data_IF_335257820327
#
_entry.id   IF_335257820327
#
_cell.length_a   1.000
_cell.length_b   1.000
_cell.length_c   1.000
_cell.angle_alpha   90.00
_cell.angle_beta   90.00
_cell.angle_gamma   90.00
#
_symmetry.space_group_name_H-M   'P 1'
#
loop_
_entity.id
_entity.type
_entity.pdbx_description
1 polymer ?
#
# COMPACT_ATOMS: atom_id res chain seq x y z
N UNK A 1 5.01 -30.31 32.70
CA UNK A 1 4.93 -29.55 34.46
C UNK A 1 4.66 -28.54 34.51
N UNK A 2 4.42 -27.70 35.89
CA UNK A 2 4.01 -25.93 35.25
C UNK A 2 5.34 -25.45 35.94
N UNK A 3 5.20 -24.89 34.47
CA UNK A 3 6.16 -24.03 34.45
C UNK A 3 6.41 -22.73 35.86
N UNK A 4 7.68 -22.56 36.56
CA UNK A 4 7.53 -22.04 37.69
C UNK A 4 7.93 -20.10 37.51
N UNK A 5 6.40 -19.66 37.11
CA UNK A 5 6.72 -18.19 36.71
C UNK A 5 6.79 -17.55 37.87
N UNK A 6 6.84 -17.65 38.84
CA UNK A 6 6.85 -17.34 40.52
C UNK A 6 8.34 -15.80 40.42
N UNK A 7 9.39 -16.62 39.73
CA UNK A 7 10.45 -15.91 39.91
C UNK A 7 10.98 -14.86 38.55
N UNK A 8 9.44 -14.72 37.83
CA UNK A 8 9.70 -13.69 36.46
C UNK A 8 8.90 -13.03 37.15
N UNK A 9 7.19 -13.04 37.30
CA UNK A 9 6.46 -12.46 38.09
C UNK A 9 6.92 -11.36 39.54
N UNK A 10 8.11 -12.17 40.57
CA UNK A 10 8.84 -11.46 40.87
C UNK A 10 9.66 -10.01 40.72
N UNK A 11 10.38 -10.83 39.50
CA UNK A 11 11.34 -9.58 38.87
C UNK A 11 10.35 -8.72 37.78
N UNK A 12 9.38 -8.49 38.01
CA UNK A 12 8.29 -7.88 36.46
C UNK A 12 7.73 -7.05 38.14
N UNK A 13 7.50 -7.37 39.12
CA UNK A 13 6.66 -6.81 40.30
C UNK A 13 7.66 -5.92 40.90
N UNK A 14 8.87 -6.53 41.22
CA UNK A 14 10.09 -5.55 41.62
C UNK A 14 10.51 -4.33 40.77
N UNK A 15 9.79 -4.78 39.39
CA UNK A 15 10.05 -3.43 38.56
C UNK A 15 9.11 -2.48 39.18
N UNK A 16 8.28 -2.69 39.53
CA UNK A 16 6.69 -2.29 39.39
C UNK A 16 5.80 -1.78 40.82
N UNK A 17 6.96 -1.79 41.78
CA UNK A 17 6.14 -1.92 43.32
C UNK A 17 5.89 -0.30 43.88
N UNK A 18 6.03 0.72 42.68
CA UNK A 18 5.73 2.07 42.99
C UNK A 18 5.16 2.72 41.72
N UNK A 19 3.97 3.05 41.81
CA UNK A 19 2.70 3.57 40.80
C UNK A 19 3.33 4.73 40.19
N UNK A 20 4.39 5.45 40.97
CA UNK A 20 5.07 6.69 40.36
C UNK A 20 6.19 6.89 40.27
N UNK A 21 7.01 5.70 40.37
CA UNK A 21 8.59 5.35 39.86
C UNK A 21 8.59 5.32 38.60
N UNK A 22 9.67 6.23 38.25
CA UNK A 22 10.21 6.75 36.71
C UNK A 22 10.52 5.28 36.31
N UNK A 23 9.56 4.90 35.46
CA UNK A 23 9.96 3.80 34.34
C UNK A 23 11.06 3.39 34.54
N UNK A 24 11.85 1.92 34.49
CA UNK A 24 12.96 1.68 34.52
C UNK A 24 13.68 1.10 33.55
N UNK A 25 14.66 1.33 32.68
CA UNK A 25 15.21 0.53 31.64
C UNK A 25 15.74 -1.12 31.60
N UNK A 26 15.34 -1.46 31.09
CA UNK A 26 14.87 -3.01 31.57
C UNK A 26 16.70 -3.47 30.38
N UNK A 27 17.25 -4.49 30.96
CA UNK A 27 18.73 -4.67 30.32
C UNK A 27 18.26 -5.36 28.84
N UNK A 28 19.16 -5.25 27.60
CA UNK A 28 18.91 -6.21 26.88
C UNK A 28 18.84 -7.60 27.30
N UNK A 29 19.72 -8.19 27.91
CA UNK A 29 19.68 -9.63 28.44
C UNK A 29 18.54 -9.96 29.28
N UNK A 30 17.95 -9.38 29.78
CA UNK A 30 16.37 -9.44 30.76
C UNK A 30 15.57 -9.79 29.80
N UNK A 31 15.37 -8.97 28.51
CA UNK A 31 14.35 -8.85 27.52
C UNK A 31 14.01 -9.89 27.04
N UNK A 32 14.52 -11.05 26.46
CA UNK A 32 14.59 -12.35 26.21
C UNK A 32 13.77 -13.14 26.77
N UNK A 33 14.40 -13.92 28.24
CA UNK A 33 13.56 -14.19 28.97
C UNK A 33 12.04 -13.52 29.37
N UNK A 34 11.67 -12.47 29.47
CA UNK A 34 10.31 -11.94 29.60
C UNK A 34 9.93 -12.42 28.01
N UNK A 35 10.19 -12.34 26.94
CA UNK A 35 9.40 -12.59 25.45
C UNK A 35 9.42 -13.87 25.50
N UNK A 36 10.12 -14.93 26.37
CA UNK A 36 9.88 -16.35 25.74
C UNK A 36 8.83 -16.73 26.61
N UNK A 37 8.97 -16.31 27.91
CA UNK A 37 8.25 -16.68 28.93
C UNK A 37 6.15 -16.35 28.67
N UNK A 38 6.19 -14.95 27.85
CA UNK A 38 4.98 -14.36 27.78
C UNK A 38 4.71 -15.07 26.68
N UNK A 39 5.42 -15.85 25.60
CA UNK A 39 5.06 -16.67 24.67
C UNK A 39 4.67 -18.08 25.02
N UNK A 40 5.79 -18.75 25.63
CA UNK A 40 4.97 -20.00 26.44
C UNK A 40 3.93 -19.50 26.99
N UNK A 41 3.00 -18.70 27.73
CA UNK A 41 2.25 -18.55 28.52
C UNK A 41 1.01 -18.87 27.41
N UNK A 42 0.97 -17.86 26.45
CA UNK A 42 0.01 -17.93 25.63
C UNK A 42 0.05 -19.20 24.81
N UNK A 43 1.12 -20.13 24.69
CA UNK A 43 0.91 -21.28 23.50
C UNK A 43 0.49 -22.50 24.90
N UNK A 44 0.56 -22.24 26.23
CA UNK A 44 0.04 -23.08 27.23
C UNK A 44 -1.16 -22.92 27.71
N UNK A 45 -1.68 -21.70 27.35
CA UNK A 45 -3.54 -21.38 27.69
C UNK A 45 -3.15 -21.03 28.93
N UNK A 46 -2.04 -20.51 29.86
CA UNK A 46 -1.49 -19.67 31.12
C UNK A 46 -2.17 -18.60 30.62
N UNK A 47 -3.13 -17.90 30.73
CA UNK A 47 -4.09 -16.85 30.21
C UNK A 47 -3.49 -15.49 31.54
N UNK A 48 -3.98 -16.01 32.45
CA UNK A 48 -3.68 -15.15 33.78
C UNK A 48 -2.41 -14.61 33.85
N UNK A 49 -1.19 -15.47 33.62
CA UNK A 49 0.00 -15.75 33.91
C UNK A 49 0.20 -14.30 32.82
N UNK A 50 -0.05 -14.73 31.39
CA UNK A 50 0.27 -13.57 30.28
C UNK A 50 0.13 -12.10 30.54
N UNK A 51 -1.64 -11.82 31.30
CA UNK A 51 -2.26 -11.23 31.76
C UNK A 51 -1.48 -9.95 32.80
N UNK A 52 -1.31 -11.13 33.93
CA UNK A 52 -0.17 -9.87 35.03
C UNK A 52 1.03 -9.68 34.18
N UNK A 53 1.48 -10.34 33.61
CA UNK A 53 3.00 -10.28 33.20
C UNK A 53 2.42 -9.03 32.43
N UNK A 54 1.82 -9.20 31.56
CA UNK A 54 1.17 -7.78 30.71
C UNK A 54 1.21 -6.19 31.47
N UNK A 55 0.50 -6.85 32.18
CA UNK A 55 0.03 -5.50 32.91
C UNK A 55 0.99 -4.94 33.67
N UNK A 56 2.16 -6.17 33.95
CA UNK A 56 3.25 -5.70 34.91
C UNK A 56 4.15 -4.69 34.40
N UNK A 57 4.78 -5.61 33.06
CA UNK A 57 5.31 -5.11 32.21
C UNK A 57 4.92 -3.45 31.25
N UNK A 58 3.62 -2.85 31.35
CA UNK A 58 2.97 -2.01 30.65
C UNK A 58 2.77 -0.86 31.28
N UNK A 59 3.48 -1.12 32.48
CA UNK A 59 3.30 0.01 33.85
C UNK A 59 5.13 -0.35 33.86
N UNK A 60 5.34 -0.92 33.96
CA UNK A 60 7.04 -0.76 34.76
C UNK A 60 7.66 -0.39 33.90
N UNK A 61 7.28 -0.50 32.42
CA UNK A 61 8.80 -0.38 31.43
C UNK A 61 8.23 0.81 30.39
N UNK A 62 9.31 1.41 29.69
CA UNK A 62 8.73 2.50 28.44
C UNK A 62 8.15 2.05 27.42
N UNK A 63 6.69 2.44 26.71
CA UNK A 63 6.24 1.73 26.10
C UNK A 63 7.13 1.08 24.75
N UNK A 64 8.24 1.65 24.09
CA UNK A 64 8.84 1.30 23.12
C UNK A 64 9.26 -0.02 23.20
N UNK A 65 9.89 -0.17 24.55
CA UNK A 65 10.57 -1.72 24.96
C UNK A 65 9.62 -2.58 25.36
N UNK A 66 8.30 -1.85 25.82
CA UNK A 66 7.31 -3.34 26.66
C UNK A 66 6.65 -4.02 24.89
N UNK A 67 6.14 -2.60 24.01
CA UNK A 67 6.38 -3.40 22.75
C UNK A 67 7.22 -4.42 22.05
N UNK A 68 8.39 -4.05 21.66
CA UNK A 68 9.61 -4.56 21.43
C UNK A 68 9.40 -6.33 22.37
N UNK A 69 9.11 -6.72 23.39
CA UNK A 69 8.87 -7.50 24.40
C UNK A 69 7.99 -8.62 23.93
N UNK A 70 6.69 -7.82 24.11
CA UNK A 70 5.58 -8.68 23.77
C UNK A 70 5.12 -8.80 22.44
N UNK A 71 5.93 -8.40 21.13
CA UNK A 71 5.24 -8.27 20.33
C UNK A 71 5.13 -9.92 19.75
N UNK A 72 5.78 -11.25 19.67
CA UNK A 72 5.82 -12.24 19.77
C UNK A 72 4.06 -12.91 20.48
N UNK A 73 5.08 -12.98 21.71
CA UNK A 73 2.83 -13.04 22.34
C UNK A 73 1.75 -12.63 21.64
N UNK A 74 1.90 -11.25 21.27
CA UNK A 74 0.71 -10.60 21.15
C UNK A 74 0.44 -11.26 19.26
N UNK A 75 1.16 -11.59 18.73
CA UNK A 75 0.86 -12.10 17.48
C UNK A 75 0.24 -13.68 17.70
N UNK A 76 0.73 -14.51 18.78
CA UNK A 76 -0.06 -15.45 19.06
C UNK A 76 -1.13 -15.20 19.39
N UNK A 77 -1.23 -14.29 20.42
CA UNK A 77 -2.84 -14.31 21.31
C UNK A 77 -3.72 -13.90 20.54
N UNK A 78 -3.29 -13.16 19.18
CA UNK A 78 -4.74 -12.30 18.29
C UNK A 78 -4.81 -13.48 17.22
N UNK A 79 -4.16 -14.73 17.05
CA UNK A 79 -4.57 -15.73 16.24
C UNK A 79 -5.27 -16.62 17.12
N UNK A 80 -4.86 -16.71 18.52
CA UNK A 80 -5.78 -17.83 19.35
C UNK A 80 -7.03 -16.97 18.98
N UNK A 81 -7.03 -15.65 19.26
CA UNK A 81 -8.55 -14.69 19.71
C UNK A 81 -9.59 -15.02 18.08
N UNK A 82 -8.68 -15.02 17.19
CA UNK A 82 -9.23 -15.15 15.63
C UNK A 82 -9.96 -16.76 15.36
N UNK A 83 -9.38 -17.46 16.43
CA UNK A 83 -9.39 -18.97 16.15
C UNK A 83 -10.94 -19.44 16.91
N UNK A 84 -11.47 -18.03 18.01
CA UNK A 84 -12.33 -18.43 19.06
C UNK A 84 -11.84 -19.88 20.19
N UNK A 85 -10.41 -19.81 20.08
CA UNK A 85 -9.68 -20.43 21.18
C UNK A 85 -9.66 -19.96 22.47
N UNK A 86 -9.71 -19.05 22.87
CA UNK A 86 -9.97 -18.08 24.22
C UNK A 86 -11.06 -18.50 25.07
N UNK A 87 -11.05 -19.15 26.47
CA UNK A 87 -11.88 -19.36 27.32
C UNK A 87 -13.09 -18.18 27.66
N UNK A 88 -14.70 -17.80 27.37
CA UNK A 88 -15.15 -16.99 27.63
C UNK A 88 -15.27 -16.14 29.10
N UNK A 89 -14.58 -16.94 30.57
CA UNK A 89 -13.98 -16.28 31.24
C UNK A 89 -12.45 -15.32 31.25
N UNK A 90 -11.74 -15.22 29.82
CA UNK A 90 -10.49 -14.40 29.69
C UNK A 90 -10.38 -13.88 28.40
N UNK A 91 -11.62 -13.95 27.32
CA UNK A 91 -11.75 -13.30 26.42
C UNK A 91 -11.92 -11.72 26.41
N UNK A 92 -12.77 -11.07 27.27
CA UNK A 92 -12.87 -10.26 27.33
C UNK A 92 -11.15 -9.02 28.27
N UNK A 93 -10.88 -9.67 28.99
CA UNK A 93 -9.55 -8.88 29.65
C UNK A 93 -8.49 -9.42 28.38
N UNK A 94 -8.37 -10.37 27.55
CA UNK A 94 -7.50 -10.74 26.71
C UNK A 94 -7.59 -9.57 25.07
N UNK A 95 -8.84 -9.41 25.21
CA UNK A 95 -9.22 -8.25 24.35
C UNK A 95 -9.02 -7.05 24.67
N UNK A 96 -8.76 -6.65 25.69
CA UNK A 96 -8.18 -5.12 26.33
C UNK A 96 -6.73 -5.19 26.28
N UNK A 97 -6.37 -6.39 26.72
CA UNK A 97 -4.60 -6.72 26.45
C UNK A 97 -4.45 -6.23 24.77
N UNK A 98 -4.93 -6.50 24.33
CA UNK A 98 -4.99 -6.26 22.86
C UNK A 98 -4.83 -4.90 22.49
N UNK A 99 -6.22 -4.45 22.34
CA UNK A 99 -6.24 -3.28 22.55
C UNK A 99 -5.37 -2.21 23.08
N UNK A 100 -5.02 -2.19 24.09
CA UNK A 100 -4.05 -1.32 24.79
C UNK A 100 -2.81 -1.71 24.37
N UNK A 101 -1.83 -2.76 23.50
CA UNK A 101 -0.94 -2.90 23.26
C UNK A 101 -1.21 -2.23 22.14
N UNK A 102 -1.90 -2.25 21.07
CA UNK A 102 -2.48 -2.15 19.77
C UNK A 102 -2.53 -0.59 19.72
N UNK A 103 -2.93 0.45 21.08
CA UNK A 103 -3.18 1.52 21.02
C UNK A 103 -1.77 2.28 21.48
N UNK A 104 -0.95 1.72 22.32
CA UNK A 104 0.76 2.05 22.30
C UNK A 104 1.23 1.99 21.19
N UNK A 105 0.88 1.13 20.19
CA UNK A 105 1.71 0.49 19.26
C UNK A 105 1.82 1.64 18.32
N UNK A 106 0.38 1.96 18.22
CA UNK A 106 0.09 3.02 17.30
C UNK A 106 0.55 4.74 17.20
N UNK A 107 0.63 4.98 19.13
CA UNK A 107 1.02 5.98 19.59
C UNK A 107 2.60 6.07 19.45
N UNK A 108 3.15 4.95 19.29
CA UNK A 108 4.93 5.08 19.33
C UNK A 108 5.23 4.99 17.95
N UNK A 109 4.71 4.74 16.72
CA UNK A 109 4.77 4.76 15.60
C UNK A 109 5.64 6.06 15.28
N UNK A 110 7.04 5.78 14.52
CA UNK A 110 7.91 6.93 14.12
C UNK A 110 7.58 8.35 12.94
N UNK A 111 7.88 9.18 12.84
CA UNK A 111 7.48 10.38 11.98
C UNK A 111 7.84 9.63 10.36
N UNK A 112 8.72 8.67 10.26
CA UNK A 112 8.07 7.96 8.75
C UNK A 112 7.67 6.95 8.90
N UNK A 113 6.68 6.59 9.76
CA UNK A 113 5.91 5.41 10.04
C UNK A 113 6.46 4.15 10.31
N UNK A 114 7.70 3.79 10.97
CA UNK A 114 8.54 2.99 11.50
C UNK A 114 8.08 2.70 13.07
N UNK A 115 7.96 1.14 13.34
CA UNK A 115 7.66 1.04 14.78
C UNK A 115 9.01 0.94 15.77
N UNK A 116 9.23 1.04 17.13
CA UNK A 116 9.99 0.85 17.68
C UNK A 116 10.76 -0.55 18.05
N UNK A 117 10.93 -1.19 16.99
CA UNK A 117 11.40 -2.68 17.26
C UNK A 117 12.12 -3.29 16.14
N UNK A 118 12.05 -4.83 16.31
CA UNK A 118 12.81 -5.36 15.19
C UNK A 118 12.53 -6.01 14.03
N UNK A 119 10.73 -5.41 13.77
CA UNK A 119 9.78 -5.77 12.63
C UNK A 119 9.70 -4.62 11.69
N UNK A 120 9.90 -5.16 10.48
CA UNK A 120 9.62 -4.67 9.65
C UNK A 120 8.72 -3.95 9.31
N UNK A 121 8.41 -2.71 8.67
CA UNK A 121 6.91 -1.37 8.64
C UNK A 121 5.89 -2.33 8.45
N UNK A 122 5.88 -3.32 6.93
CA UNK A 122 4.78 -4.18 7.18
C UNK A 122 4.16 -5.41 8.07
N UNK A 123 5.19 -6.12 8.60
CA UNK A 123 4.57 -7.11 9.51
C UNK A 123 4.62 -5.74 10.62
N UNK A 124 4.29 -4.63 10.76
CA UNK A 124 3.71 -3.86 12.32
C UNK A 124 2.49 -3.49 11.79
N UNK A 125 2.24 -3.23 10.50
CA UNK A 125 0.94 -2.58 9.88
C UNK A 125 0.50 -3.87 10.01
N UNK A 126 0.55 -5.32 9.50
CA UNK A 126 -0.26 -6.14 9.59
C UNK A 126 -0.65 -6.83 11.01
N UNK A 127 0.26 -6.55 11.63
CA UNK A 127 -0.13 -6.94 13.21
C UNK A 127 -1.24 -5.54 13.59
N UNK A 128 -1.56 -4.66 13.80
CA UNK A 128 -2.09 -3.73 14.16
C UNK A 128 -3.36 -3.33 13.33
N UNK A 129 -3.41 -4.25 12.14
CA UNK A 129 -4.98 -4.62 11.50
C UNK A 129 -5.44 -5.88 11.93
N UNK A 130 -4.53 -6.85 12.26
CA UNK A 130 -5.15 -8.17 13.24
C UNK A 130 -5.57 -7.50 14.53
N UNK A 131 -5.11 -7.07 15.11
CA UNK A 131 -5.50 -6.39 16.51
C UNK A 131 -6.74 -5.82 16.23
N UNK A 132 -6.83 -4.71 15.49
CA UNK A 132 -7.75 -4.04 15.38
C UNK A 132 -9.09 -4.95 14.81
N UNK A 133 -8.83 -6.21 14.13
CA UNK A 133 -9.83 -6.43 13.74
C UNK A 133 -10.41 -7.89 14.71
N UNK A 134 -9.75 -8.34 15.71
CA UNK A 134 -10.21 -9.47 16.68
C UNK A 134 -10.96 -8.11 17.64
N UNK A 135 -10.24 -7.35 17.72
CA UNK A 135 -11.60 -6.03 18.83
C UNK A 135 -12.35 -5.18 18.20
N UNK A 136 -12.88 -5.93 16.85
CA UNK A 136 -14.08 -5.47 16.51
C UNK A 136 -14.71 -3.96 16.65
N UNK A 137 -15.88 -3.52 17.34
CA UNK A 137 -16.07 -2.24 17.40
C UNK A 137 -15.14 -1.35 17.98
N UNK A 138 -14.33 -1.39 19.12
CA UNK A 138 -13.29 -0.75 20.10
C UNK A 138 -12.27 -0.58 19.17
N UNK A 139 -11.55 -1.52 18.10
CA UNK A 139 -10.70 -1.81 16.97
C UNK A 139 -11.38 -0.60 16.43
N UNK A 140 -12.12 -0.87 15.04
CA UNK A 140 -12.93 0.32 14.25
C UNK A 140 -12.97 1.68 14.97
N UNK A 141 -13.03 2.25 16.12
CA UNK A 141 -12.99 3.22 17.09
C UNK A 141 -10.99 3.59 17.40
N UNK A 142 -10.52 2.42 17.23
CA UNK A 142 -8.56 2.57 17.15
C UNK A 142 -8.25 3.27 16.44
N UNK A 143 -9.04 2.64 14.83
CA UNK A 143 -8.27 2.77 13.70
C UNK A 143 -8.54 3.91 13.12
N UNK A 144 -9.79 4.49 13.46
CA UNK A 144 -10.68 6.18 13.35
C UNK A 144 -10.34 6.98 13.73
N UNK A 145 -9.81 6.71 15.43
CA UNK A 145 -9.59 7.83 16.60
C UNK A 145 -8.20 8.07 16.66
N UNK A 146 -7.54 6.79 16.22
CA UNK A 146 -5.91 6.81 16.45
C UNK A 146 -4.80 6.82 15.75
N UNK A 147 -5.18 5.65 14.57
CA UNK A 147 -3.99 5.68 13.47
C UNK A 147 -4.40 6.71 12.54
N UNK A 148 -5.51 6.79 12.13
CA UNK A 148 -5.72 7.80 11.04
C UNK A 148 -5.18 8.79 11.34
N UNK A 149 -5.59 9.21 12.64
CA UNK A 149 -4.75 11.24 12.75
C UNK A 149 -2.87 10.88 12.76
N UNK A 150 -2.90 9.52 13.49
CA UNK A 150 -1.38 9.51 14.00
C UNK A 150 -0.74 9.41 12.25
N UNK A 151 -1.23 8.60 11.55
CA UNK A 151 -0.56 8.35 9.79
C UNK A 151 -0.47 9.99 9.25
N UNK A 152 -1.80 10.44 9.63
CA UNK A 152 -1.51 11.96 8.60
C UNK A 152 -0.84 13.15 9.44
N UNK A 153 -0.44 12.83 10.68
CA UNK A 153 0.81 13.40 11.34
C UNK A 153 2.65 13.38 10.75
N UNK A 154 2.42 12.38 10.04
CA UNK A 154 3.69 11.80 9.54
C UNK A 154 4.20 12.58 8.50
N UNK A 155 5.64 12.77 8.35
CA UNK A 155 5.89 13.61 7.27
C UNK A 155 6.17 12.91 5.37
N UNK A 156 6.10 13.32 4.74
CA UNK A 156 5.78 13.13 3.49
C UNK A 156 6.18 11.74 3.33
N UNK A 157 7.36 12.05 3.07
CA UNK A 157 7.86 10.34 3.04
C UNK A 157 7.68 9.27 3.62
N UNK A 158 7.19 9.80 4.88
CA UNK A 158 6.60 8.57 5.76
C UNK A 158 5.25 8.29 5.33
N UNK A 159 4.26 9.00 5.09
CA UNK A 159 3.23 8.64 4.53
C UNK A 159 3.00 8.20 3.31
N UNK A 160 4.16 8.22 2.67
CA UNK A 160 3.61 7.79 1.31
C UNK A 160 4.56 6.22 1.62
N UNK A 161 5.08 5.52 2.33
CA UNK A 161 5.20 4.48 2.96
C UNK A 161 4.05 3.99 3.82
N UNK A 162 4.14 4.73 4.44
CA UNK A 162 3.08 3.65 5.81
C UNK A 162 1.89 3.89 5.19
N UNK A 163 0.88 4.40 4.43
CA UNK A 163 -0.38 4.66 4.15
C UNK A 163 -0.63 3.34 2.73
N UNK A 164 0.47 2.96 1.86
CA UNK A 164 0.30 2.17 1.06
C UNK A 164 0.33 0.88 2.24
N UNK A 165 1.61 0.54 3.10
CA UNK A 165 1.20 -0.19 3.97
C UNK A 165 0.32 -0.78 4.70
N UNK A 166 -0.60 0.18 5.45
CA UNK A 166 -1.01 -0.13 5.99
C UNK A 166 -2.90 -0.59 5.39
N UNK A 167 -2.74 -0.04 4.12
CA UNK A 167 -4.02 -0.37 3.08
C UNK A 167 -3.70 -1.87 2.86
N UNK A 168 -2.69 -2.06 2.41
CA UNK A 168 -2.02 -3.64 1.99
C UNK A 168 -2.48 -4.88 3.18
N UNK A 169 -2.16 -4.23 4.42
CA UNK A 169 -2.58 -4.93 6.14
C UNK A 169 -4.02 -4.71 5.98
N UNK A 170 -4.40 -3.84 6.08
CA UNK A 170 -6.25 -3.96 6.17
C UNK A 170 -6.73 -4.47 5.39
N UNK A 171 -6.22 -4.61 3.52
CA UNK A 171 -6.97 -5.34 2.76
C UNK A 171 -6.88 -6.77 3.05
N UNK A 172 -5.81 -7.14 3.37
CA UNK A 172 -4.91 -9.05 3.46
C UNK A 172 -5.79 -9.14 5.07
N UNK A 173 -6.02 -8.73 5.60
CA UNK A 173 -6.43 -9.35 7.05
C UNK A 173 -8.07 -9.10 7.46
N UNK A 174 -8.86 -7.68 6.98
CA UNK A 174 -10.00 -7.60 6.98
C UNK A 174 -10.97 -8.29 5.54
N UNK A 175 -9.94 -7.85 4.88
CA UNK A 175 -11.16 -7.98 3.22
C UNK A 175 -11.32 -9.03 2.73
N UNK A 176 -10.46 -9.84 3.08
CA UNK A 176 -9.78 -11.24 2.87
C UNK A 176 -8.89 -12.49 3.77
N UNK A 177 -10.28 -12.98 4.39
CA UNK A 177 -11.03 -14.19 4.52
C UNK A 177 -12.23 -14.40 5.02
N UNK A 178 -12.78 -15.63 4.96
CA UNK A 178 -13.99 -16.10 5.69
C UNK A 178 -14.30 -15.57 7.31
N UNK A 179 -15.08 -14.32 7.17
CA UNK A 179 -15.28 -13.79 8.61
C UNK A 179 -16.30 -15.06 9.26
N UNK A 180 -16.43 -15.22 10.64
CA UNK A 180 -17.03 -15.66 11.47
C UNK A 180 -17.97 -14.76 11.70
N UNK A 181 -17.95 -13.58 11.14
CA UNK A 181 -19.17 -12.61 11.85
C UNK A 181 -20.38 -13.24 10.98
N UNK A 182 -22.02 -12.54 11.28
CA UNK A 182 -22.50 -12.12 10.29
C UNK A 182 -22.60 -11.37 9.33
N UNK A 183 -23.04 -11.78 8.26
CA UNK A 183 -22.79 -10.74 7.24
C UNK A 183 -23.34 -9.15 7.12
N UNK A 184 -23.92 -9.30 8.28
CA UNK A 184 -24.20 -7.78 8.46
C UNK A 184 -23.01 -7.40 9.00
N UNK A 185 -22.77 -7.81 10.04
CA UNK A 185 -21.49 -7.47 11.08
C UNK A 185 -20.15 -7.36 9.89
N UNK A 186 -19.98 -8.41 9.35
CA UNK A 186 -19.28 -7.77 8.36
C UNK A 186 -19.07 -6.31 7.30
N UNK A 187 -20.91 -6.49 6.70
CA UNK A 187 -20.71 -5.58 5.69
C UNK A 187 -20.89 -4.53 7.18
N UNK A 188 -20.92 -4.27 7.55
CA UNK A 188 -20.48 -2.87 8.52
C UNK A 188 -19.18 -2.42 8.94
N UNK A 189 -18.17 -3.69 9.77
CA UNK A 189 -17.31 -3.66 9.62
C UNK A 189 -16.49 -2.89 8.05
N UNK A 190 -16.55 -3.51 6.87
CA UNK A 190 -16.03 -3.17 5.79
C UNK A 190 -16.26 -1.53 5.32
N UNK A 191 -17.78 -1.40 5.78
CA UNK A 191 -18.12 -0.18 5.30
C UNK A 191 -17.11 1.39 6.12
N UNK A 192 -17.21 1.02 7.10
CA UNK A 192 -16.42 1.49 8.17
C UNK A 192 -15.19 1.80 7.93
N UNK A 193 -14.38 0.63 7.88
CA UNK A 193 -13.11 0.55 6.62
C UNK A 193 -12.82 1.32 5.81
N UNK A 194 -14.06 1.52 4.53
CA UNK A 194 -14.12 2.34 3.46
C UNK A 194 -14.27 3.65 4.19
N UNK A 195 -14.55 4.39 4.73
CA UNK A 195 -15.06 5.62 5.36
C UNK A 195 -13.86 5.75 5.82
N UNK A 196 -13.27 5.14 6.83
CA UNK A 196 -11.75 5.71 7.26
C UNK A 196 -10.97 5.58 6.16
N UNK A 197 -10.72 4.94 4.97
CA UNK A 197 -9.92 4.94 3.90
C UNK A 197 -9.66 5.97 3.29
N UNK A 198 -11.10 6.16 3.22
CA UNK A 198 -11.72 8.24 2.27
C UNK A 198 -11.31 9.04 3.06
N UNK A 199 -11.37 9.09 5.08
CA UNK A 199 -10.78 9.66 5.42
C UNK A 199 -9.27 10.09 5.51
N UNK A 200 -8.65 9.12 5.12
CA UNK A 200 -6.82 9.06 5.70
C UNK A 200 -6.36 9.61 3.62
N UNK A 201 -7.27 8.98 3.26
CA UNK A 201 -6.79 9.79 1.47
C UNK A 201 -6.98 10.95 1.47
N UNK A 202 -8.12 11.36 2.02
CA UNK A 202 -8.44 12.88 1.90
C UNK A 202 -7.50 13.86 2.40
N UNK A 203 -7.42 13.67 4.13
CA UNK A 203 -6.44 14.35 5.00
C UNK A 203 -4.91 13.80 4.43
N UNK A 204 -4.27 13.32 3.57
CA UNK A 204 -2.84 12.83 3.46
C UNK A 204 -2.25 13.89 2.34
N UNK A 205 -2.06 15.16 2.68
CA UNK A 205 -1.58 16.29 2.20
C UNK A 205 0.14 16.38 2.20
N UNK A 206 0.70 17.01 0.98
CA UNK A 206 2.52 17.35 1.17
C UNK A 206 1.95 19.04 1.04
N UNK A 207 3.13 19.51 1.37
CA UNK A 207 3.23 21.13 0.69
C UNK A 207 3.93 21.24 -0.29
N UNK A 208 3.39 21.73 -1.34
CA UNK A 208 4.30 21.65 -2.49
C UNK A 208 5.86 22.47 -2.72
N UNK A 209 6.72 21.74 -3.12
CA UNK A 209 7.58 23.30 -3.28
C UNK A 209 7.65 24.33 -4.34
N UNK A 210 6.69 23.92 -5.05
CA UNK A 210 6.68 24.88 -6.05
C UNK A 210 5.81 26.24 -5.86
N UNK A 211 4.93 25.54 -5.02
CA UNK A 211 3.87 26.32 -5.05
C UNK A 211 3.48 26.85 -3.09
N UNK A 212 4.11 26.44 -2.73
CA UNK A 212 4.24 26.62 -0.65
C UNK A 212 2.47 25.56 -0.67
N UNK A 213 1.84 25.64 -1.19
CA UNK A 213 0.55 25.22 -0.75
C UNK A 213 0.51 23.65 -0.45
N UNK A 214 -0.44 23.20 0.71
CA UNK A 214 -0.76 21.77 0.53
C UNK A 214 -1.66 21.32 -0.36
N UNK A 215 -1.21 20.17 -1.04
CA UNK A 215 -1.52 19.64 -2.36
C UNK A 215 -2.14 17.61 -1.53
N UNK A 216 -2.99 17.61 -2.36
CA UNK A 216 -3.20 16.01 -2.01
C UNK A 216 -2.21 15.12 -2.32
N UNK A 217 -1.95 14.02 -1.75
CA UNK A 217 -1.17 12.98 -2.10
C UNK A 217 -1.37 12.52 -2.67
N UNK A 218 -2.31 11.92 -3.13
CA UNK A 218 -2.85 11.14 -4.27
C UNK A 218 -2.43 11.56 -5.92
N UNK A 219 -2.32 13.45 -6.09
CA UNK A 219 -1.25 13.82 -7.16
C UNK A 219 -0.30 13.14 -7.31
N UNK A 220 0.35 12.90 -6.30
CA UNK A 220 1.59 11.71 -6.82
C UNK A 220 1.35 10.55 -7.22
N UNK A 221 1.57 11.00 -8.48
CA UNK A 221 1.32 9.39 -9.38
C UNK A 221 1.96 8.52 -8.42
N UNK A 222 3.30 8.01 -8.63
CA UNK A 222 3.71 6.74 -7.55
C UNK A 222 2.69 6.64 -6.21
N UNK A 223 2.69 6.95 -5.63
CA UNK A 223 1.71 7.11 -4.36
C UNK A 223 0.52 6.44 -4.47
N UNK A 224 -0.32 7.44 -5.67
CA UNK A 224 -1.71 6.74 -6.07
C UNK A 224 -1.64 5.28 -6.70
N UNK A 225 -0.21 4.81 -7.58
CA UNK A 225 -0.42 3.54 -8.40
C UNK A 225 0.02 2.74 -7.41
N UNK A 226 0.54 2.57 -6.18
CA UNK A 226 1.06 1.75 -5.24
C UNK A 226 -0.36 1.88 -4.18
N UNK A 227 -0.88 2.88 -4.06
CA UNK A 227 -2.13 2.42 -3.91
C UNK A 227 -3.36 1.61 -4.47
N UNK A 228 -3.90 2.20 -5.75
CA UNK A 228 -4.32 0.89 -6.83
C UNK A 228 -3.30 -0.56 -6.51
N UNK A 229 -2.28 -0.86 -6.81
CA UNK A 229 -1.70 -1.70 -6.80
C UNK A 229 -2.40 -2.72 -5.26
N UNK A 230 -2.06 -2.09 -4.03
CA UNK A 230 -2.61 -2.77 -3.12
C UNK A 230 -3.70 -3.04 -3.05
N UNK A 231 -4.67 -2.30 -3.75
CA UNK A 231 -6.46 -3.14 -3.89
C UNK A 231 -6.36 -4.20 -4.60
N UNK A 232 -5.62 -4.29 -5.72
CA UNK A 232 -5.80 -5.06 -6.78
C UNK A 232 -5.11 -6.37 -6.34
N UNK A 233 -4.28 -6.43 -5.45
CA UNK A 233 -3.51 -7.89 -4.92
C UNK A 233 -4.60 -8.36 -3.28
N UNK A 234 -5.50 -7.29 -3.14
CA UNK A 234 -6.12 -8.13 -2.54
C UNK A 234 -7.78 -8.20 -3.05
N UNK A 235 -7.79 -7.92 -4.32
CA UNK A 235 -9.18 -7.26 -5.01
C UNK A 235 -10.18 -6.31 -4.97
N UNK A 236 -9.70 -5.37 -3.43
CA UNK A 236 -10.66 -4.43 -3.33
C UNK A 236 -11.18 -3.61 -3.99
N UNK A 237 -12.25 -3.54 -5.18
CA UNK A 237 -12.26 -2.70 -6.08
C UNK A 237 -13.49 -1.60 -5.44
N UNK A 238 -14.18 -1.88 -4.43
CA UNK A 238 -14.41 -0.76 -3.85
C UNK A 238 -13.45 0.54 -3.32
N UNK A 239 -12.60 0.32 -2.58
CA UNK A 239 -11.47 0.96 -2.08
C UNK A 239 -10.67 1.50 -3.12
N UNK A 240 -10.63 0.61 -4.73
CA UNK A 240 -9.42 0.96 -5.62
C UNK A 240 -10.65 2.29 -6.60
N UNK A 241 -11.60 2.32 -6.60
CA UNK A 241 -12.51 2.94 -7.43
C UNK A 241 -12.98 4.43 -6.53
N UNK A 242 -12.65 4.10 -4.94
CA UNK A 242 -12.61 5.23 -4.12
C UNK A 242 -11.50 6.46 -4.19
N UNK A 243 -10.12 5.74 -4.43
CA UNK A 243 -8.78 5.79 -4.77
C UNK A 243 -8.90 7.25 -6.00
N UNK A 244 -9.30 6.10 -7.12
CA UNK A 244 -9.46 6.43 -8.57
C UNK A 244 -10.14 7.63 -8.95
N UNK A 245 -11.75 7.74 -8.20
CA UNK A 245 -12.48 8.74 -8.06
C UNK A 245 -12.07 10.09 -7.65
N UNK A 246 -10.58 9.83 -7.01
CA UNK A 246 -9.94 10.74 -6.00
C UNK A 246 -8.74 11.63 -6.94
N UNK A 247 -8.23 10.68 -7.44
CA UNK A 247 -6.85 11.00 -8.49
C UNK A 247 -7.78 11.28 -9.64
N UNK A 248 -9.09 10.89 -10.28
CA UNK A 248 -9.37 11.50 -11.46
C UNK A 248 -9.51 13.08 -11.44
N UNK A 249 -10.90 13.61 -9.98
CA UNK A 249 -10.47 14.80 -9.79
C UNK A 249 -9.69 15.83 -9.89
N UNK A 250 -8.24 15.51 -9.63
CA UNK A 250 -7.48 16.30 -9.73
C UNK A 250 -6.15 15.99 -10.48
N UNK A 251 -5.98 15.67 -11.48
CA UNK A 251 -5.06 15.49 -12.54
C UNK A 251 -3.67 16.45 -12.40
N UNK A 252 -2.53 16.10 -11.83
CA UNK A 252 -1.18 17.12 -11.84
C UNK A 252 -0.23 15.82 -12.12
N UNK A 253 -0.12 15.89 -13.85
CA UNK A 253 1.05 14.87 -14.29
C UNK A 253 2.34 15.52 -14.42
N UNK A 254 3.49 15.56 -13.04
CA UNK A 254 4.37 15.97 -13.28
C UNK A 254 5.30 15.76 -14.51
N UNK A 255 4.96 16.81 -15.38
CA UNK A 255 5.81 16.77 -16.66
C UNK A 255 7.12 16.47 -16.51
N UNK A 256 8.05 16.74 -15.28
CA UNK A 256 9.35 16.74 -15.21
C UNK A 256 9.56 14.91 -14.79
N UNK A 257 8.94 14.19 -14.39
CA UNK A 257 9.42 12.71 -14.49
C UNK A 257 8.66 12.17 -15.82
N UNK A 258 9.45 10.95 -16.44
CA UNK A 258 9.19 10.64 -17.74
C UNK A 258 7.79 9.88 -17.32
N UNK A 259 6.64 9.91 -17.56
CA UNK A 259 5.57 8.87 -17.21
C UNK A 259 5.04 7.91 -17.32
N UNK A 260 6.08 7.32 -18.46
CA UNK A 260 6.40 6.12 -19.19
C UNK A 260 6.83 5.16 -17.77
N UNK A 261 7.86 5.48 -17.16
CA UNK A 261 8.60 4.91 -15.98
C UNK A 261 7.69 4.55 -14.97
N UNK A 262 7.13 4.60 -14.43
CA UNK A 262 5.89 4.13 -13.97
C UNK A 262 4.32 3.73 -14.45
N UNK A 263 4.04 4.61 -15.21
CA UNK A 263 2.54 4.18 -15.93
C UNK A 263 2.88 2.65 -16.86
N UNK A 264 3.82 2.78 -17.43
CA UNK A 264 3.97 0.99 -18.23
C UNK A 264 3.87 0.01 -17.13
N UNK A 265 5.33 -0.35 -15.87
CA UNK A 265 5.03 -0.97 -14.75
C UNK A 265 3.14 -1.32 -13.92
N UNK A 266 2.59 0.11 -13.73
CA UNK A 266 1.93 -0.27 -13.09
C UNK A 266 0.40 -0.96 -14.04
N UNK A 267 0.77 -0.23 -15.52
CA UNK A 267 -0.51 -1.11 -16.33
C UNK A 267 0.11 -2.59 -16.42
N UNK A 268 1.50 -3.15 -16.77
CA UNK A 268 1.76 -4.09 -16.25
C UNK A 268 1.12 -5.15 -15.24
N UNK A 269 1.54 -4.20 -14.22
CA UNK A 269 1.47 -4.83 -12.83
C UNK A 269 0.01 -5.09 -13.04
N UNK A 270 -1.15 -3.96 -13.49
CA UNK A 270 -2.42 -4.50 -13.34
C UNK A 270 -3.17 -5.29 -14.42
N UNK A 271 -2.49 -5.89 -15.66
CA UNK A 271 -2.59 -6.62 -16.32
C UNK A 271 -1.74 -8.00 -16.30
N UNK A 272 -1.34 -8.57 -15.35
CA UNK A 272 -0.47 -9.92 -15.19
C UNK A 272 -1.21 -10.90 -14.26
N UNK A 273 -2.37 -10.84 -13.43
CA UNK A 273 -3.14 -11.78 -13.01
C UNK A 273 -4.56 -11.90 -14.04
N UNK A 274 -4.78 -13.14 -13.24
CA UNK A 274 -6.17 -13.69 -14.06
C UNK A 274 -7.15 -13.23 -13.72
N UNK A 275 -7.25 -12.39 -12.75
CA UNK A 275 -8.27 -11.33 -12.14
C UNK A 275 -8.26 -10.26 -12.57
N UNK A 276 -9.60 -10.38 -13.76
CA UNK A 276 -9.45 -9.07 -14.64
C UNK A 276 -10.12 -7.79 -13.10
N UNK A 277 -8.99 -6.88 -13.18
CA UNK A 277 -8.88 -5.71 -12.33
C UNK A 277 -9.11 -4.79 -13.08
N UNK A 278 -9.68 -4.56 -14.46
CA UNK A 278 -10.06 -3.84 -15.23
C UNK A 278 -11.89 -3.42 -15.40
N UNK A 279 -12.00 -2.78 -14.19
CA UNK A 279 -13.10 -1.83 -13.68
C UNK A 279 -13.53 -0.62 -14.32
N UNK A 280 -14.66 -0.17 -14.46
CA UNK A 280 -15.38 0.89 -15.07
C UNK A 280 -14.10 2.35 -14.43
N UNK A 281 -14.24 2.30 -12.79
CA UNK A 281 -13.37 3.73 -12.62
C UNK A 281 -11.91 3.50 -13.10
N UNK A 282 -11.42 2.04 -13.25
CA UNK A 282 -9.97 2.13 -13.60
C UNK A 282 -9.84 2.23 -15.16
N UNK A 283 -10.86 1.91 -15.71
CA UNK A 283 -11.15 1.93 -17.48
C UNK A 283 -11.08 3.53 -17.90
N UNK A 284 -12.20 4.04 -17.15
CA UNK A 284 -12.37 5.37 -17.55
C UNK A 284 -10.75 6.72 -16.87
N UNK A 285 -10.07 6.06 -15.97
CA UNK A 285 -9.07 6.93 -15.50
C UNK A 285 -7.88 6.16 -16.96
N UNK A 286 -7.86 5.27 -17.14
CA UNK A 286 -6.62 4.55 -17.97
C UNK A 286 -7.35 5.70 -19.49
N UNK A 287 -8.42 5.86 -20.01
CA UNK A 287 -9.19 6.24 -21.16
C UNK A 287 -8.53 7.72 -21.12
N UNK A 288 -9.04 8.35 -19.90
CA UNK A 288 -8.84 9.87 -19.91
C UNK A 288 -6.86 10.33 -20.14
N UNK A 289 -6.52 9.30 -19.27
CA UNK A 289 -5.01 9.22 -19.35
C UNK A 289 -4.49 9.29 -20.63
N UNK A 290 -5.12 8.13 -21.18
CA UNK A 290 -4.13 7.92 -22.84
C UNK A 290 -4.82 8.65 -23.58
N UNK A 291 -6.01 9.46 -23.56
CA UNK A 291 -6.29 10.93 -24.43
C UNK A 291 -5.62 11.95 -24.19
N UNK A 292 -4.77 11.79 -22.76
CA UNK A 292 -4.08 13.57 -22.75
C UNK A 292 -2.35 12.98 -23.34
N UNK A 293 -2.39 11.84 -23.29
CA UNK A 293 -0.59 11.61 -23.79
C UNK A 293 -1.06 11.68 -25.65
N UNK A 294 -2.52 11.35 -26.25
CA UNK A 294 -2.49 11.29 -27.40
C UNK A 294 -2.67 12.40 -28.15
N UNK A 295 -3.21 13.25 -27.10
CA UNK A 295 -3.22 14.76 -27.46
C UNK A 295 -1.99 15.74 -27.42
N UNK A 296 -1.17 15.10 -26.31
CA UNK A 296 0.15 15.71 -26.68
C UNK A 296 1.07 14.55 -27.25
N UNK A 297 0.56 14.16 -28.13
CA UNK A 297 1.76 13.84 -29.40
C UNK A 297 1.84 14.63 -30.74
N UNK A 298 1.07 14.92 -31.01
CA UNK A 298 0.55 16.13 -32.33
C UNK A 298 0.53 15.76 -33.51
N UNK A 299 0.79 16.17 -34.35
CA UNK A 299 0.29 15.97 -36.08
C UNK A 299 1.31 15.33 -36.12
N UNK A 300 1.68 14.30 -36.80
CA UNK A 300 2.93 13.69 -37.23
C UNK A 300 3.94 14.73 -38.42
N UNK A 301 4.73 14.57 -38.31
CA UNK A 301 6.12 15.33 -38.62
C UNK A 301 5.93 14.88 -39.83
N UNK A 302 5.96 16.37 -40.70
CA UNK A 302 5.97 16.11 -42.37
C UNK A 302 6.88 15.09 -43.05
N UNK A 303 8.72 15.43 -42.22
CA UNK A 303 9.81 14.49 -42.36
C UNK A 303 9.51 13.00 -42.33
N UNK A 304 8.27 12.57 -41.34
CA UNK A 304 7.83 11.23 -41.04
C UNK A 304 6.81 11.06 -42.04
N UNK A 305 6.59 11.37 -43.12
CA UNK A 305 5.14 11.46 -43.98
C UNK A 305 4.17 10.36 -43.80
N UNK A 306 3.03 10.51 -44.43
CA UNK A 306 2.00 9.52 -44.27
C UNK A 306 2.30 7.83 -44.70
N UNK A 307 2.74 7.01 -44.17
CA UNK A 307 2.95 5.92 -44.93
C UNK A 307 4.60 4.95 -44.29
N UNK A 308 5.32 5.93 -43.43
CA UNK A 308 6.51 5.58 -43.10
C UNK A 308 6.39 4.44 -42.07
N UNK A 309 7.23 3.39 -41.79
CA UNK A 309 7.03 2.67 -40.75
C UNK A 309 7.62 3.50 -39.55
N UNK A 310 6.96 3.95 -38.89
CA UNK A 310 7.19 4.24 -37.21
C UNK A 310 7.93 3.68 -36.38
N UNK A 311 8.36 2.11 -36.22
CA UNK A 311 9.01 0.96 -35.89
C UNK A 311 7.91 0.71 -34.75
N UNK A 312 8.35 -0.50 -33.77
CA UNK A 312 7.71 -1.07 -32.89
C UNK A 312 7.82 0.00 -31.08
N UNK A 313 8.31 0.99 -31.61
CA UNK A 313 9.26 1.92 -30.51
C UNK A 313 10.41 1.34 -29.86
N UNK A 314 11.05 0.99 -30.03
CA UNK A 314 12.64 0.24 -29.98
C UNK A 314 13.22 1.36 -29.83
N UNK A 315 14.74 1.64 -28.84
CA UNK A 315 15.29 2.73 -29.29
C UNK A 315 16.28 2.75 -30.23
N UNK A 316 16.06 1.28 -30.87
CA UNK A 316 16.96 0.86 -32.36
C UNK A 316 15.74 1.16 -33.56
N UNK A 317 14.99 0.91 -33.34
CA UNK A 317 13.89 1.27 -34.25
C UNK A 317 13.76 2.98 -34.98
N UNK A 318 13.79 3.86 -33.54
CA UNK A 318 13.85 5.15 -33.59
C UNK A 318 15.21 6.05 -33.99
N UNK A 319 15.97 4.93 -33.40
CA UNK A 319 17.56 5.16 -34.05
C UNK A 319 17.66 5.16 -35.19
N UNK A 320 16.84 4.52 -36.41
CA UNK A 320 16.85 3.83 -37.30
C UNK A 320 16.27 4.91 -38.35
N UNK A 321 14.91 5.03 -38.01
CA UNK A 321 14.18 5.92 -38.51
C UNK A 321 15.51 7.72 -38.38
N UNK A 322 15.56 7.76 -37.68
CA UNK A 322 16.38 8.95 -37.09
C UNK A 322 17.65 9.36 -38.01
N UNK A 323 18.46 8.21 -38.19
CA UNK A 323 19.16 7.61 -39.28
C UNK A 323 19.36 7.66 -41.13
N UNK A 324 18.08 7.51 -41.05
CA UNK A 324 17.36 7.24 -42.85
C UNK A 324 17.13 8.92 -43.34
N UNK A 325 16.30 9.68 -41.90
CA UNK A 325 16.19 10.73 -42.48
C UNK A 325 17.52 11.72 -42.12
N UNK A 326 18.25 11.46 -41.39
CA UNK A 326 19.63 11.70 -41.65
C UNK A 326 20.26 12.29 -42.97
N UNK A 327 20.42 10.66 -43.43
CA UNK A 327 21.02 10.20 -44.55
C UNK A 327 20.41 11.05 -45.76
N UNK A 328 18.64 11.19 -46.04
CA UNK A 328 18.35 11.35 -46.65
C UNK A 328 18.32 13.27 -47.08
N UNK A 329 18.93 13.73 -45.79
CA UNK A 329 19.52 15.16 -46.02
C UNK A 329 18.45 16.02 -45.19
N UNK A 330 17.68 15.54 -44.20
CA UNK A 330 16.62 16.65 -43.40
C UNK A 330 17.38 17.36 -42.18
N UNK A 331 16.85 18.78 -42.35
CA UNK A 331 17.82 19.67 -41.42
C UNK A 331 17.72 19.46 -39.70
N UNK A 332 18.17 20.05 -39.53
CA UNK A 332 18.45 19.20 -37.86
C UNK A 332 17.32 19.75 -37.15
N UNK A 333 16.28 20.82 -37.81
CA UNK A 333 15.41 20.90 -36.36
C UNK A 333 13.98 20.29 -36.56
N UNK A 334 14.21 19.80 -38.09
CA UNK A 334 13.22 18.66 -38.41
C UNK A 334 13.19 17.59 -37.94
N UNK A 335 14.88 17.33 -37.91
CA UNK A 335 15.10 15.84 -36.82
C UNK A 335 14.81 16.11 -35.90
N UNK A 336 14.89 17.03 -34.89
CA UNK A 336 14.32 17.15 -33.51
C UNK A 336 13.06 16.97 -33.28
N UNK A 337 12.71 17.43 -34.09
CA UNK A 337 10.97 17.49 -34.12
C UNK A 337 10.62 15.84 -34.22
N UNK A 338 10.94 15.20 -35.00
CA UNK A 338 11.00 13.76 -35.68
C UNK A 338 11.08 12.95 -34.56
N UNK A 339 12.23 13.20 -33.66
CA UNK A 339 12.87 12.37 -32.84
C UNK A 339 11.81 12.64 -31.23
N UNK A 340 11.78 13.80 -31.38
CA UNK A 340 10.53 14.15 -30.04
C UNK A 340 9.22 13.02 -30.37
N UNK A 341 8.64 13.42 -31.96
CA UNK A 341 7.43 12.84 -31.86
C UNK A 341 7.94 11.03 -31.78
N UNK A 342 8.70 11.02 -32.27
CA UNK A 342 8.66 9.60 -32.26
C UNK A 342 9.26 9.11 -30.76
N UNK A 343 9.59 9.37 -29.98
CA UNK A 343 9.51 9.43 -28.38
C UNK A 343 8.09 9.66 -27.86
N UNK A 344 7.92 10.43 -28.24
CA UNK A 344 6.03 10.50 -27.56
C UNK A 344 5.25 9.22 -27.87
N UNK A 345 5.48 8.75 -29.30
CA UNK A 345 4.76 7.64 -29.90
C UNK A 345 4.87 6.59 -29.71
N UNK A 346 6.28 5.98 -29.40
CA UNK A 346 6.60 5.24 -28.62
C UNK A 346 6.05 4.77 -27.19
N UNK A 347 5.84 6.00 -26.14
CA UNK A 347 5.28 5.64 -24.80
C UNK A 347 3.76 5.39 -25.04
N UNK A 348 2.97 6.21 -25.87
CA UNK A 348 2.00 5.78 -26.31
C UNK A 348 1.60 4.39 -26.60
N UNK A 349 2.86 3.90 -27.48
CA UNK A 349 2.50 2.18 -28.02
C UNK A 349 2.82 1.28 -26.86
N UNK A 350 3.97 1.35 -26.24
CA UNK A 350 4.28 0.87 -24.60
C UNK A 350 3.32 0.58 -23.52
N UNK A 351 2.15 2.12 -23.39
CA UNK A 351 1.25 2.23 -22.28
C UNK A 351 -0.03 1.07 -23.23
N UNK A 352 -0.70 1.16 -24.08
CA UNK A 352 -1.47 0.64 -24.68
C UNK A 352 -0.70 -1.01 -24.70
N UNK A 353 0.33 -1.22 -25.20
CA UNK A 353 0.73 -2.99 -25.31
C UNK A 353 0.99 -3.50 -23.62
N UNK A 354 0.51 -2.65 -22.58
CA UNK A 354 0.34 -2.84 -21.50
C UNK A 354 -0.95 -3.35 -20.79
N UNK A 355 -1.95 -3.09 -22.08
CA UNK A 355 -3.53 -3.30 -21.55
C UNK A 355 -3.68 -4.42 -21.89
N UNK A 356 -4.23 -5.45 -21.41
CA UNK A 356 -4.04 -6.92 -21.77
C UNK A 356 -5.33 -7.17 -23.37
N UNK A 357 -6.39 -6.80 -23.01
CA UNK A 357 -7.26 -7.04 -24.05
C UNK A 357 -7.68 -5.79 -25.31
N UNK A 358 -7.45 -6.93 -26.58
CA UNK A 358 -7.33 -6.28 -27.97
C UNK A 358 -8.70 -5.12 -27.93
N UNK A 359 -10.13 -5.45 -27.76
CA UNK A 359 -10.93 -4.89 -27.43
C UNK A 359 -11.02 -3.56 -26.49
N UNK A 360 -10.36 -3.53 -25.84
CA UNK A 360 -9.99 -2.39 -25.00
C UNK A 360 -8.83 -1.84 -25.33
N UNK A 361 -7.69 -2.19 -26.26
CA UNK A 361 -6.80 -1.07 -26.57
C UNK A 361 -7.47 -0.61 -27.59
N UNK A 362 -8.52 -1.14 -28.69
CA UNK A 362 -8.70 -0.13 -29.45
C UNK A 362 -9.58 0.71 -29.23
N UNK A 363 -10.60 0.97 -27.96
CA UNK A 363 -11.65 1.11 -26.84
C UNK A 363 -10.47 2.46 -26.80
N UNK A 364 -9.25 2.56 -25.94
CA UNK A 364 -8.53 3.29 -25.84
C UNK A 364 -7.84 4.40 -26.65
N UNK A 365 -7.17 3.93 -27.69
CA UNK A 365 -6.67 4.46 -28.77
C UNK A 365 -8.22 4.86 -29.82
N UNK A 366 -9.10 4.76 -29.80
CA UNK A 366 -10.15 5.29 -30.96
C UNK A 366 -9.82 5.60 -32.42
N UNK A 367 -10.10 6.81 -32.95
CA UNK A 367 -9.38 6.88 -34.15
C UNK A 367 -8.26 7.10 -34.50
N UNK A 368 -6.75 6.86 -33.29
CA UNK A 368 -5.69 6.61 -33.38
C UNK A 368 -5.06 5.16 -33.67
N UNK A 369 -6.41 4.11 -33.30
CA UNK A 369 -5.99 2.89 -33.69
C UNK A 369 -5.15 2.83 -34.68
N UNK A 370 -5.09 2.69 -35.99
CA UNK A 370 -4.66 2.73 -37.13
C UNK A 370 -3.05 2.74 -36.84
N UNK A 371 -2.66 4.10 -36.48
CA UNK A 371 -1.21 4.76 -35.99
C UNK A 371 -0.31 3.65 -34.92
N UNK A 372 -1.55 2.38 -34.23
CA UNK A 372 -0.50 2.12 -33.59
C UNK A 372 -0.51 0.33 -33.62
N UNK A 373 -1.64 -0.29 -34.49
CA UNK A 373 -2.44 -1.67 -34.49
C UNK A 373 -1.23 -2.37 -35.37
N UNK A 374 -0.12 -1.93 -36.00
CA UNK A 374 0.51 -2.70 -36.79
C UNK A 374 1.76 -3.25 -35.55
N UNK A 375 1.85 -2.46 -34.73
CA UNK A 375 2.84 -2.82 -33.84
C UNK A 375 2.40 -3.14 -32.25
N UNK A 376 1.08 -3.47 -32.44
CA UNK A 376 0.48 -4.34 -31.12
C UNK A 376 0.08 -5.51 -32.02
N UNK A 377 -0.25 -5.89 -32.49
CA UNK A 377 -0.11 -7.74 -32.82
C UNK A 377 1.39 -8.21 -33.33
N UNK A 378 2.41 -7.42 -33.19
CA UNK A 378 3.73 -7.90 -33.07
C UNK A 378 4.08 -8.31 -31.50
N UNK A 379 3.89 -7.12 -30.41
CA UNK A 379 3.61 -8.12 -29.04
C UNK A 379 3.42 -9.42 -28.64
N UNK A 380 2.14 -9.52 -29.39
CA UNK A 380 1.58 -11.00 -28.64
C UNK A 380 2.59 -11.69 -29.22
N UNK A 381 3.34 -12.26 -30.45
CA UNK A 381 3.97 -12.97 -30.92
C UNK A 381 5.66 -13.30 -30.20
N UNK A 382 5.91 -12.13 -29.70
CA UNK A 382 7.42 -12.14 -28.71
C UNK A 382 6.43 -12.92 -27.57
N UNK A 383 5.61 -12.11 -26.78
CA UNK A 383 5.15 -12.63 -25.65
C UNK A 383 4.89 -14.23 -25.59
N UNK A 384 4.89 -14.60 -26.45
CA UNK A 384 4.35 -16.05 -26.38
C UNK A 384 5.51 -16.96 -27.39
N UNK A 385 6.35 -16.46 -27.69
CA UNK A 385 8.00 -17.24 -27.96
C UNK A 385 8.00 -18.37 -26.76
N UNK A 386 8.32 -19.17 -26.73
CA UNK A 386 8.55 -19.95 -25.42
C UNK A 386 9.89 -19.83 -25.25
#
# INVERSE_FOLDING_TARGET
MPTDYSLLISQINDMSSEPDAPRRPISREQRAPVRQTMSEAVESWEWEVFLVAWDALNNAVRPPVALSICWPSMELLVHQLRDSQIDDEYRERVKKAVRDFTENAIKHLWKDGRGSGEATMGEQYRLIARCIYVCEEEGTELFRKSLIPRMCSFQEIGKKKAIPAMLDAVASEWLTPALEFSQAEADRIQQQIIEGIDELVKASTFRSPITGLNVSLLKNITFASNLILACRRHRCKDIGSLILSKIRDEPEIDVRTNALTWLVPFAEAVGTDDDNFWFEPLLDFWIERMADFIAKLGPIQEVLGAGTDFGDGSIESRKEICFRLEAAGVPLEHLKGAKHWLYRRAGVLFLVQAVPSDPLRRELLGDFWPLFAPYLAVGDAIARAP
#
